data_IF_980990504023
#
_entry.id   IF_980990504023
#
_cell.length_a   1.000
_cell.length_b   1.000
_cell.length_c   1.000
_cell.angle_alpha   90.00
_cell.angle_beta   90.00
_cell.angle_gamma   90.00
#
_symmetry.space_group_name_H-M   'P 1'
#
loop_
_entity.id
_entity.type
_entity.pdbx_description
1 polymer ?
#
# COMPACT_ATOMS: atom_id res chain seq x y z
N UNK A 1 -27.31 3.68 -6.44
CA UNK A 1 -26.80 5.09 -5.87
C UNK A 1 -25.96 5.21 -4.89
N UNK A 2 -26.10 4.05 -4.96
CA UNK A 2 -24.36 4.67 -3.81
C UNK A 2 -23.14 3.88 -4.31
N UNK A 3 -23.01 3.88 -5.78
CA UNK A 3 -21.88 3.35 -5.99
C UNK A 3 -21.11 4.03 -5.68
N UNK A 4 -21.07 5.34 -6.02
CA UNK A 4 -19.76 6.26 -5.79
C UNK A 4 -18.98 5.69 -4.48
N UNK A 5 -19.85 5.24 -3.64
CA UNK A 5 -19.01 5.19 -2.46
C UNK A 5 -17.76 4.03 -2.64
N UNK A 6 -17.89 3.65 -3.71
CA UNK A 6 -16.84 2.69 -4.09
C UNK A 6 -15.74 3.09 -4.74
N UNK A 7 -15.77 4.62 -4.87
CA UNK A 7 -14.47 4.87 -5.81
C UNK A 7 -13.99 5.74 -4.70
N UNK A 8 -13.76 5.30 -3.16
CA UNK A 8 -12.48 5.87 -2.88
C UNK A 8 -11.49 5.39 -2.87
N UNK A 9 -10.58 5.95 -3.70
CA UNK A 9 -9.20 5.94 -3.59
C UNK A 9 -8.49 6.41 -2.81
N UNK A 10 -7.47 5.44 -2.37
CA UNK A 10 -6.60 6.09 -1.57
C UNK A 10 -4.97 5.86 -1.88
N UNK A 11 -3.92 6.60 -2.44
CA UNK A 11 -2.82 6.14 -2.40
C UNK A 11 -2.02 6.65 -1.33
N UNK A 12 -1.29 5.29 -1.07
CA UNK A 12 -0.05 5.36 0.15
C UNK A 12 1.35 5.84 -0.77
N UNK A 13 1.65 6.85 -0.64
CA UNK A 13 3.29 7.00 -0.72
C UNK A 13 4.22 5.97 0.35
N UNK A 14 4.92 5.25 -0.13
CA UNK A 14 5.81 4.46 1.09
C UNK A 14 4.61 3.12 1.21
N UNK A 15 4.32 2.93 0.27
CA UNK A 15 3.21 2.12 0.72
C UNK A 15 4.01 0.45 0.59
N UNK A 16 5.15 0.27 -0.27
CA UNK A 16 6.22 -1.01 0.67
C UNK A 16 6.48 -1.16 1.58
N UNK A 17 6.56 0.25 2.63
CA UNK A 17 7.43 0.26 3.86
C UNK A 17 6.65 -0.66 4.87
N UNK A 18 7.47 0.07 6.44
CA UNK A 18 6.34 -0.71 7.55
C UNK A 18 5.18 -0.31 7.77
N UNK A 19 4.95 0.93 7.21
CA UNK A 19 3.93 1.26 7.99
C UNK A 19 2.96 1.43 6.75
N UNK A 20 3.08 1.77 5.61
CA UNK A 20 2.47 2.17 4.60
C UNK A 20 1.90 0.76 3.86
N UNK A 21 2.34 -0.33 4.17
CA UNK A 21 1.66 -1.58 3.77
C UNK A 21 1.10 -1.92 4.74
N UNK A 22 1.37 -2.22 6.02
CA UNK A 22 0.38 -2.81 6.63
C UNK A 22 -1.19 -1.96 6.27
N UNK A 23 -0.89 -0.03 6.34
CA UNK A 23 -2.20 0.66 5.86
C UNK A 23 -2.82 0.06 4.89
N UNK A 24 -2.22 0.03 3.69
CA UNK A 24 -2.65 -0.32 2.48
C UNK A 24 -3.67 -1.44 2.76
N UNK A 25 -2.95 -2.71 3.56
CA UNK A 25 -3.57 -3.64 3.81
C UNK A 25 -5.34 -3.54 4.39
N UNK A 26 -4.95 -2.59 5.26
CA UNK A 26 -5.97 -2.55 6.27
C UNK A 26 -7.60 -1.75 5.53
N UNK A 27 -6.97 -0.61 4.61
CA UNK A 27 -7.97 -0.16 3.90
C UNK A 27 -8.53 -0.94 2.72
N UNK A 28 -7.75 -1.38 2.52
CA UNK A 28 -7.60 -2.41 0.92
C UNK A 28 -9.22 -3.42 1.27
N UNK A 29 -8.40 -4.30 2.86
CA UNK A 29 -9.61 -5.08 3.13
C UNK A 29 -11.03 -4.59 3.54
N UNK A 30 -11.00 -2.82 3.91
CA UNK A 30 -12.57 -2.60 3.80
C UNK A 30 -13.14 -2.44 2.58
N UNK A 31 -12.74 -2.58 1.65
CA UNK A 31 -12.91 -2.13 -0.15
C UNK A 31 -12.62 -0.88 -0.50
N UNK A 32 -11.86 -0.20 0.49
CA UNK A 32 -11.18 0.55 -0.71
C UNK A 32 -10.34 0.49 -1.36
N UNK A 33 -10.13 0.98 -2.58
CA UNK A 33 -9.23 0.99 -3.68
C UNK A 33 -8.02 1.84 -3.71
N UNK A 34 -6.91 1.06 -3.26
CA UNK A 34 -5.55 1.06 -2.77
C UNK A 34 -4.44 0.95 -3.67
N UNK A 35 -3.54 2.47 -3.78
CA UNK A 35 -2.39 2.16 -4.57
C UNK A 35 -1.15 2.14 -3.74
N UNK A 36 -0.37 0.87 -3.63
CA UNK A 36 0.48 1.32 -3.13
C UNK A 36 1.89 1.83 -3.93
N UNK A 37 2.44 2.96 -3.96
CA UNK A 37 3.34 3.62 -4.59
C UNK A 37 4.41 3.94 -3.44
N UNK A 38 5.49 3.36 -4.13
CA UNK A 38 7.01 2.83 -3.87
C UNK A 38 8.11 2.83 -4.98
N UNK A 39 9.61 3.40 -4.25
CA UNK A 39 10.51 3.60 -5.36
C UNK A 39 11.21 2.12 -5.11
N UNK A 40 10.95 0.87 -4.30
CA UNK A 40 11.52 -0.20 -3.89
C UNK A 40 10.60 -1.21 -5.33
N UNK A 41 11.18 -1.11 -6.01
CA UNK A 41 10.47 -2.05 -7.32
C UNK A 41 10.12 -3.77 -6.85
N UNK A 42 11.46 -4.13 -5.73
CA UNK A 42 11.80 -5.72 -5.36
C UNK A 42 10.13 -5.74 -4.46
N UNK A 43 10.30 -4.93 -3.99
CA UNK A 43 9.17 -5.04 -2.52
C UNK A 43 7.91 -4.60 -3.46
N UNK A 44 7.66 -3.75 -4.48
CA UNK A 44 6.30 -4.31 -5.71
C UNK A 44 6.05 -5.36 -5.82
N UNK A 45 6.95 -6.21 -6.49
CA UNK A 45 7.06 -7.15 -7.46
C UNK A 45 6.47 -8.23 -6.53
N UNK A 46 7.04 -8.35 -4.99
CA UNK A 46 6.92 -9.57 -4.12
C UNK A 46 5.78 -8.97 -3.65
N UNK A 47 4.96 -7.92 -3.48
CA UNK A 47 3.37 -7.66 -3.33
C UNK A 47 2.74 -8.11 -4.27
N UNK A 48 3.08 -8.10 -5.62
CA UNK A 48 2.13 -8.42 -6.43
C UNK A 48 2.22 -9.99 -6.53
N UNK A 49 3.22 -10.49 -6.27
CA UNK A 49 2.81 -11.84 -5.71
C UNK A 49 1.97 -12.52 -4.77
N UNK A 50 1.83 -12.18 -3.92
CA UNK A 50 1.23 -12.21 -2.65
C UNK A 50 2.21 -12.32 -1.97
N UNK A 51 3.31 -11.48 -1.64
CA UNK A 51 4.53 -12.19 -0.83
C UNK A 51 4.74 -10.51 -0.13
N UNK A 52 4.07 -10.72 1.49
CA UNK A 52 4.57 -9.27 2.32
C UNK A 52 6.09 -9.04 1.88
N UNK A 53 5.93 -7.75 2.04
CA UNK A 53 7.52 -7.43 1.74
C UNK A 53 8.46 -7.78 3.48
N UNK A 54 7.48 -7.26 4.31
CA UNK A 54 8.05 -8.23 5.82
C UNK A 54 7.29 -8.97 6.26
N UNK A 55 7.13 -9.70 7.52
CA UNK A 55 7.52 -11.15 8.22
C UNK A 55 6.06 -10.12 9.32
N UNK A 56 5.40 -10.05 9.20
CA UNK A 56 4.18 -9.91 10.16
C UNK A 56 3.21 -11.22 10.30
N UNK A 57 2.58 -11.40 11.22
CA UNK A 57 1.73 -12.05 11.24
C UNK A 57 0.59 -12.28 10.91
N UNK A 58 0.02 -13.19 9.50
CA UNK A 58 -1.36 -12.87 8.82
C UNK A 58 -1.71 -11.65 7.94
N UNK A 59 -0.40 -11.30 7.50
CA UNK A 59 -0.45 -10.16 6.40
C UNK A 59 0.15 -11.24 5.08
N UNK A 60 0.11 -12.37 4.62
CA UNK A 60 0.54 -12.98 4.00
C UNK A 60 -1.06 -13.36 3.48
N UNK A 61 -1.72 -13.79 4.46
CA UNK A 61 -3.10 -14.43 4.27
C UNK A 61 -3.98 -13.09 3.58
N UNK A 62 -3.85 -11.84 4.58
CA UNK A 62 -4.91 -10.35 4.38
C UNK A 62 -4.31 -10.45 3.03
N UNK A 63 -3.00 -10.48 2.49
CA UNK A 63 -2.78 -9.90 1.32
C UNK A 63 -3.26 -10.22 -0.05
N UNK A 64 -3.13 -12.17 0.16
CA UNK A 64 -3.80 -12.62 -0.93
C UNK A 64 -5.07 -12.36 -1.03
N UNK A 65 -5.79 -12.00 0.27
CA UNK A 65 -7.36 -11.58 -0.03
C UNK A 65 -7.47 -10.17 -0.88
N UNK A 66 -6.55 -9.42 -0.19
CA UNK A 66 -7.06 -8.31 -0.85
C UNK A 66 -6.68 -8.03 -2.57
N UNK A 67 -5.81 -9.02 -2.60
CA UNK A 67 -5.03 -9.09 -4.57
C UNK A 67 -6.53 -9.73 -5.18
N UNK A 68 -6.97 -10.61 -4.35
CA UNK A 68 -7.92 -11.76 -5.23
C UNK A 68 -9.23 -10.52 -5.28
N UNK A 69 -9.70 -9.78 -4.41
CA UNK A 69 -10.14 -8.43 -4.26
C UNK A 69 -10.56 -7.30 -5.68
N UNK A 70 -9.16 -7.52 -5.77
CA UNK A 70 -9.15 -6.67 -6.71
C UNK A 70 -8.97 -4.81 -6.69
N UNK A 71 -8.72 -4.83 -4.76
CA UNK A 71 -8.06 -3.39 -4.49
C UNK A 71 -6.91 -3.46 -3.92
N UNK A 72 -6.32 -4.00 -4.36
CA UNK A 72 -5.07 -3.04 -3.89
C UNK A 72 -3.65 -3.66 -5.25
N UNK A 73 -3.34 -2.57 -5.44
CA UNK A 73 -2.77 -1.74 -6.79
C UNK A 73 -0.95 -1.05 -5.99
N UNK A 74 -0.05 -1.53 -6.87
CA UNK A 74 1.43 -1.15 -6.80
C UNK A 74 1.16 -0.52 -8.09
N UNK A 75 2.74 0.71 -7.65
CA UNK A 75 2.94 1.82 -8.97
C UNK A 75 4.31 1.92 -8.35
N UNK A 76 5.14 2.13 -9.42
CA UNK A 76 6.60 2.55 -9.31
C UNK A 76 6.56 4.40 -9.42
N UNK A 77 5.28 5.06 -9.83
CA UNK A 77 4.98 6.22 -10.17
C UNK A 77 4.16 7.12 -9.55
N UNK A 78 3.75 8.37 -9.60
CA UNK A 78 3.25 9.42 -8.80
C UNK A 78 1.77 9.20 -9.73
N UNK A 79 1.44 8.50 -10.75
CA UNK A 79 0.27 9.08 -11.57
C UNK A 79 -1.32 8.50 -11.30
N UNK A 80 -1.11 7.89 -10.15
CA UNK A 80 -2.44 7.58 -9.43
C UNK A 80 -2.65 8.12 -8.26
N UNK A 81 -1.84 9.33 -8.42
CA UNK A 81 -2.29 10.78 -7.31
C UNK A 81 -3.28 11.20 -8.45
N UNK A 82 -3.21 11.60 -9.01
CA UNK A 82 -4.29 12.38 -10.11
C UNK A 82 -5.75 11.82 -9.83
N UNK A 83 -5.94 10.70 -9.65
CA UNK A 83 -7.45 10.18 -9.44
C UNK A 83 -7.64 10.16 -8.24
N UNK A 84 -6.52 9.96 -6.94
CA UNK A 84 -6.68 9.51 -5.58
C UNK A 84 -7.11 10.67 -5.00
N UNK A 85 -8.47 10.28 -3.93
CA UNK A 85 -9.36 10.84 -3.20
C UNK A 85 -8.75 11.38 -1.96
N UNK A 86 -7.48 10.17 -1.28
CA UNK A 86 -6.89 10.25 -0.32
C UNK A 86 -5.45 10.24 -0.81
N UNK A 87 -4.32 10.45 -0.30
CA UNK A 87 -2.71 10.62 -0.25
C UNK A 87 -2.14 10.24 1.13
N UNK A 88 -2.02 9.29 1.19
CA UNK A 88 -1.04 9.18 2.96
C UNK A 88 0.03 9.08 2.49
N UNK A 89 1.40 10.03 2.96
CA UNK A 89 2.46 10.07 2.89
C UNK A 89 3.57 9.18 4.00
N UNK A 90 3.68 8.08 3.71
CA UNK A 90 4.52 6.96 5.24
C UNK A 90 5.87 6.68 4.51
N UNK A 91 6.48 8.07 4.73
CA UNK A 91 7.97 7.98 4.23
C UNK A 91 8.85 7.63 6.26
N UNK A 92 9.60 6.66 6.16
CA UNK A 92 10.16 6.18 6.93
C UNK A 92 11.26 7.41 6.80
N UNK A 93 11.73 7.62 8.26
CA UNK A 93 12.38 8.48 8.60
C UNK A 93 13.75 7.75 8.49
N UNK A 94 14.91 8.16 7.62
CA UNK A 94 16.11 7.66 8.03
C UNK A 94 16.86 7.67 9.36
N UNK A 95 17.38 6.41 9.74
CA UNK A 95 18.21 6.92 10.63
C UNK A 95 19.66 6.39 10.51
N UNK A 96 20.16 7.52 10.66
CA UNK A 96 21.60 6.97 10.38
C UNK A 96 22.40 6.00 11.45
N UNK A 97 23.91 6.12 11.25
CA UNK A 97 24.54 5.32 12.59
C UNK A 97 24.54 5.77 13.90
N UNK A 98 24.31 7.21 13.95
CA UNK A 98 24.36 7.77 14.97
C UNK A 98 23.12 7.95 16.01
N UNK A 99 22.40 7.24 15.07
CA UNK A 99 20.59 7.53 16.00
C UNK A 99 20.24 8.94 15.89
N UNK A 100 20.37 9.31 15.18
CA UNK A 100 20.02 10.96 15.02
C UNK A 100 19.00 11.52 14.20
N UNK A 101 17.90 10.71 14.32
CA UNK A 101 16.96 10.55 13.34
C UNK A 101 15.73 11.58 14.02
#
# INVERSE_FOLDING_TARGET
>A
MLKKINNKEISIIGGAGHVGFPLGLIFSAKNFKVNLIDKNSGFLNKIERGIPPFLEKGSKKLLKKCLKKKNLFTNLDHNSLKTSKFILICIGTPIDHNLNA
#
